data_IF_919334039101
#
_entry.id   IF_919334039101
#
_cell.length_a   1.000
_cell.length_b   1.000
_cell.length_c   1.000
_cell.angle_alpha   90.00
_cell.angle_beta   90.00
_cell.angle_gamma   90.00
#
_symmetry.space_group_name_H-M   'P 1'
#
loop_
_entity.id
_entity.type
_entity.pdbx_description
1 polymer ?
#
# COMPACT_ATOMS: atom_id res chain seq x y z
N UNK A 1 -12.95 -1.74 -0.20
CA UNK A 1 -11.23 -2.53 0.14
C UNK A 1 -11.32 -4.14 0.14
N UNK A 2 -10.30 -4.49 -0.64
CA UNK A 2 -10.04 -5.41 -0.50
C UNK A 2 -8.30 -5.86 -0.85
N UNK A 3 -7.99 -6.53 -2.29
CA UNK A 3 -6.38 -6.86 -2.30
C UNK A 3 -5.67 -5.46 -2.28
N UNK A 4 -6.25 -4.32 -2.98
CA UNK A 4 -5.52 -2.57 -3.73
C UNK A 4 -6.71 -1.72 -2.49
N UNK A 5 -6.33 -0.86 -2.35
CA UNK A 5 -6.51 0.67 -2.33
C UNK A 5 -6.70 1.51 -3.27
N UNK A 6 -7.05 2.54 -4.27
CA UNK A 6 -6.99 3.73 -4.37
C UNK A 6 -7.85 5.05 -4.17
N UNK A 7 -7.27 6.05 -4.26
CA UNK A 7 -7.88 6.95 -4.03
C UNK A 7 -8.21 7.87 -5.44
N UNK A 8 -9.34 7.70 -5.97
CA UNK A 8 -10.08 8.90 -7.01
C UNK A 8 -10.14 10.28 -6.30
N UNK A 9 -9.60 11.38 -7.20
CA UNK A 9 -10.06 12.68 -7.46
C UNK A 9 -11.08 12.84 -8.27
N UNK A 10 -12.57 13.40 -8.14
CA UNK A 10 -13.31 13.68 -9.11
C UNK A 10 -13.52 15.32 -8.89
N UNK A 11 -13.46 15.96 -10.06
CA UNK A 11 -14.01 17.22 -9.83
C UNK A 11 -15.17 17.42 -11.08
N UNK A 12 -16.48 18.11 -10.82
CA UNK A 12 -17.22 18.36 -12.05
C UNK A 12 -18.07 16.73 -12.33
N UNK A 13 -17.69 15.74 -11.61
CA UNK A 13 -18.56 14.17 -11.98
C UNK A 13 -17.33 13.72 -12.92
N UNK A 14 -16.04 14.45 -13.19
CA UNK A 14 -14.81 13.98 -13.89
C UNK A 14 -13.86 13.11 -13.20
N UNK A 15 -13.02 12.29 -12.99
CA UNK A 15 -12.10 11.91 -12.65
C UNK A 15 -10.79 12.50 -13.04
N UNK A 16 -10.24 13.26 -11.88
CA UNK A 16 -8.90 13.97 -12.65
C UNK A 16 -7.61 13.67 -12.05
N UNK A 17 -7.56 12.97 -11.19
CA UNK A 17 -6.39 11.66 -11.09
C UNK A 17 -6.83 10.94 -10.08
N UNK A 18 -6.25 9.63 -10.35
CA UNK A 18 -6.24 8.81 -9.65
C UNK A 18 -4.56 7.76 -9.42
N UNK A 19 -4.58 7.07 -8.69
CA UNK A 19 -3.36 6.34 -8.70
C UNK A 19 -3.33 5.05 -8.89
N UNK A 20 -2.25 4.45 -9.78
CA UNK A 20 -1.92 3.11 -10.16
C UNK A 20 -1.25 2.45 -9.67
N UNK A 21 -2.81 1.73 -8.26
CA UNK A 21 -2.53 0.91 -7.54
C UNK A 21 -1.81 -0.40 -7.84
N UNK A 22 -2.37 -1.04 -9.21
CA UNK A 22 -1.51 -2.32 -9.31
C UNK A 22 0.40 -2.06 -10.16
N UNK A 23 0.59 -0.86 -9.93
CA UNK A 23 2.05 -0.83 -10.60
C UNK A 23 2.73 0.01 -9.99
N UNK A 24 2.11 0.19 -8.31
CA UNK A 24 3.26 0.51 -7.13
C UNK A 24 3.00 2.21 -6.73
N UNK A 25 1.90 2.78 -7.15
CA UNK A 25 1.35 4.42 -6.49
C UNK A 25 0.02 3.76 -5.58
N UNK A 26 0.26 5.48 -4.92
CA UNK A 26 -0.54 5.51 -3.92
C UNK A 26 -0.11 4.36 -2.61
N UNK A 27 -1.00 4.51 -1.63
CA UNK A 27 -0.78 4.29 -0.70
C UNK A 27 -0.48 2.48 -0.05
N UNK A 28 -0.07 1.85 0.41
CA UNK A 28 -0.19 0.44 0.58
C UNK A 28 -1.39 -0.17 1.16
N UNK A 29 -1.78 -1.74 0.63
CA UNK A 29 -2.75 -1.99 0.96
C UNK A 29 -2.38 -3.79 1.32
N UNK A 30 -3.61 -4.27 1.61
CA UNK A 30 -3.62 -5.58 1.99
C UNK A 30 -2.27 -6.37 1.49
N UNK A 31 -2.31 -6.27 0.12
CA UNK A 31 -1.31 -6.92 -0.69
C UNK A 31 -0.52 -6.35 -1.62
N UNK A 32 -0.32 -4.94 -1.79
CA UNK A 32 0.36 -4.40 -2.39
C UNK A 32 1.19 -2.90 -1.70
N UNK A 33 2.32 -3.07 -2.31
CA UNK A 33 3.37 -2.12 -1.40
C UNK A 33 3.24 -0.46 -1.55
N UNK A 34 2.18 0.05 -2.34
CA UNK A 34 2.71 1.61 -2.89
C UNK A 34 3.28 2.09 -3.50
N UNK A 35 3.58 3.01 -3.07
CA UNK A 35 4.60 4.08 -3.35
C UNK A 35 6.00 3.78 -2.49
N UNK A 36 6.87 3.61 -3.81
CA UNK A 36 8.20 3.09 -2.79
C UNK A 36 9.56 4.27 -2.46
N UNK A 37 10.56 4.56 -2.20
CA UNK A 37 11.13 5.09 -2.56
C UNK A 37 12.54 4.25 -3.35
N UNK A 38 12.37 5.19 -4.43
CA UNK A 38 12.93 5.27 -5.68
C UNK A 38 14.45 4.52 -5.79
N UNK A 39 15.21 5.43 -5.08
CA UNK A 39 16.76 4.61 -4.54
C UNK A 39 16.96 3.39 -4.23
N UNK A 40 15.74 2.95 -3.28
CA UNK A 40 16.24 1.89 -2.38
C UNK A 40 15.45 0.58 -3.32
N UNK A 41 14.73 0.61 -4.16
CA UNK A 41 14.33 0.12 -5.27
C UNK A 41 15.23 -0.46 -6.48
N UNK A 42 15.85 0.96 -6.71
CA UNK A 42 16.92 0.39 -7.57
C UNK A 42 17.95 -0.35 -6.70
N UNK A 43 18.47 0.09 -5.97
CA UNK A 43 19.32 -0.92 -4.93
C UNK A 43 19.11 -2.28 -4.74
N UNK A 44 17.40 -2.72 -4.93
CA UNK A 44 17.17 -3.90 -4.96
C UNK A 44 16.99 -4.35 -6.02
N UNK A 45 16.57 -3.62 -7.04
CA UNK A 45 17.17 -4.48 -8.43
C UNK A 45 17.80 -4.76 -9.11
N UNK A 46 19.44 -4.10 -8.83
CA UNK A 46 20.69 -4.00 -8.92
C UNK A 46 21.42 -4.81 -7.72
N UNK A 47 20.87 -5.42 -6.82
CA UNK A 47 21.28 -6.24 -5.97
C UNK A 47 21.91 -7.51 -5.69
N UNK A 48 21.41 -8.64 -7.26
CA UNK A 48 21.54 -9.97 -7.46
C UNK A 48 20.62 -10.88 -6.28
N UNK A 49 20.36 -9.81 -5.54
CA UNK A 49 18.92 -10.81 -4.33
C UNK A 49 18.21 -11.21 -4.86
N UNK A 50 17.46 -10.85 -5.97
CA UNK A 50 16.13 -10.86 -6.55
C UNK A 50 16.22 -10.47 -7.89
N UNK A 51 14.88 -11.49 -8.54
CA UNK A 51 14.50 -11.52 -9.70
C UNK A 51 13.67 -10.45 -9.88
N UNK A 52 12.98 -9.84 -11.11
CA UNK A 52 12.10 -9.20 -11.83
C UNK A 52 11.12 -9.70 -10.92
N UNK A 53 10.41 -11.05 -11.31
CA UNK A 53 8.88 -11.80 -11.09
C UNK A 53 8.86 -11.50 -9.42
N UNK A 54 10.35 -11.33 -9.05
CA UNK A 54 10.26 -11.76 -7.46
C UNK A 54 10.09 -10.12 -6.36
N UNK A 55 10.52 -9.40 -7.02
CA UNK A 55 10.12 -7.58 -6.88
C UNK A 55 8.76 -7.33 -7.37
N UNK A 56 8.15 -7.95 -8.95
CA UNK A 56 6.97 -7.55 -8.85
C UNK A 56 6.08 -8.21 -8.31
N UNK A 57 6.11 -8.80 -7.84
CA UNK A 57 4.97 -9.96 -6.39
C UNK A 57 5.44 -9.21 -5.25
N UNK A 58 6.62 -8.61 -4.87
CA UNK A 58 6.60 -7.62 -3.62
C UNK A 58 5.42 -6.62 -3.99
N UNK A 59 5.56 -5.60 -5.56
CA UNK A 59 4.36 -4.81 -5.68
C UNK A 59 3.33 -5.07 -5.46
N UNK A 60 2.67 -6.19 -6.12
CA UNK A 60 1.19 -6.75 -6.55
C UNK A 60 1.60 -8.22 -5.60
N UNK A 61 0.73 -8.67 -4.72
CA UNK A 61 0.27 -10.11 -4.32
C UNK A 61 0.71 -10.09 -2.94
N UNK A 62 2.28 -10.24 -2.82
CA UNK A 62 3.29 -9.98 -2.02
C UNK A 62 3.62 -8.92 -1.03
N UNK A 63 2.85 -7.80 -1.16
CA UNK A 63 3.22 -6.27 -0.58
C UNK A 63 2.01 -6.27 0.65
N UNK A 64 2.26 -4.69 1.18
CA UNK A 64 1.65 -4.36 1.83
C UNK A 64 1.34 -4.91 3.39
N UNK A 65 0.57 -5.47 3.28
CA UNK A 65 -0.38 -6.24 5.20
C UNK A 65 0.31 -7.60 4.95
N UNK A 66 0.05 -8.10 3.85
CA UNK A 66 1.33 -9.33 3.57
C UNK A 66 2.80 -9.83 4.04
N UNK A 67 3.14 -8.45 3.23
CA UNK A 67 4.48 -8.57 3.21
C UNK A 67 4.90 -8.01 5.25
N UNK A 68 4.34 -7.59 5.71
CA UNK A 68 4.81 -6.74 7.30
C UNK A 68 4.00 -8.15 7.87
N UNK A 69 2.85 -8.56 7.91
CA UNK A 69 1.61 -9.24 8.54
C UNK A 69 1.43 -10.75 8.09
N UNK A 70 1.75 -10.95 6.74
CA UNK A 70 1.68 -12.31 6.58
C UNK A 70 0.13 -12.76 6.48
N UNK A 71 -0.64 -11.40 6.10
CA UNK A 71 -1.98 -11.76 5.98
C UNK A 71 -2.87 -10.57 5.08
N UNK A 72 -3.69 -10.88 3.92
CA UNK A 72 -4.23 -9.98 3.57
C UNK A 72 -5.96 -9.57 4.40
N UNK A 73 -6.17 -10.56 5.16
CA UNK A 73 -7.41 -10.01 5.73
C UNK A 73 -7.70 -8.99 7.16
N UNK A 74 -8.27 -7.28 6.66
CA UNK A 74 -8.29 -6.74 7.71
C UNK A 74 -8.64 -7.26 8.86
N UNK A 75 -9.65 -8.23 8.83
CA UNK A 75 -10.42 -8.18 10.24
C UNK A 75 -9.97 -9.19 10.91
N UNK A 76 -8.84 -9.70 10.34
CA UNK A 76 -7.65 -10.73 11.29
C UNK A 76 -6.88 -9.78 11.98
N UNK A 77 -6.31 -8.89 11.15
CA UNK A 77 -5.20 -7.72 11.80
C UNK A 77 -6.26 -6.73 12.76
N UNK A 78 -7.33 -6.45 12.89
CA UNK A 78 -8.13 -6.37 13.97
C UNK A 78 -8.35 -7.23 14.88
N UNK A 79 -8.78 -7.96 14.92
CA UNK A 79 -8.37 -9.18 16.11
C UNK A 79 -6.67 -8.97 17.11
N UNK A 80 -6.50 -9.27 15.95
CA UNK A 80 -5.21 -8.93 16.29
C UNK A 80 -4.35 -8.06 17.22
N UNK A 81 -4.92 -7.00 16.80
CA UNK A 81 -4.76 -5.87 17.79
C UNK A 81 -5.49 -5.63 18.98
N UNK A 82 -6.68 -6.33 19.22
CA UNK A 82 -7.54 -6.42 20.17
C UNK A 82 -6.80 -7.24 20.94
N UNK A 83 -5.75 -8.46 20.69
CA UNK A 83 -5.03 -9.32 21.00
C UNK A 83 -3.67 -8.70 21.61
N UNK A 84 -3.36 -7.55 21.73
CA UNK A 84 -2.71 -7.13 21.76
C UNK A 84 -0.98 -6.81 20.97
N UNK A 85 -1.22 -7.40 19.73
CA UNK A 85 -0.23 -7.19 19.14
C UNK A 85 0.02 -5.84 18.09
N UNK A 86 1.08 -5.59 19.00
CA UNK A 86 1.74 -4.22 18.72
C UNK A 86 1.62 -3.79 17.37
N UNK A 87 2.80 -4.51 16.42
CA UNK A 87 3.08 -4.68 15.13
C UNK A 87 2.33 -4.94 14.06
N UNK A 88 0.75 -5.08 14.79
CA UNK A 88 -0.01 -5.44 13.47
C UNK A 88 -0.46 -3.95 13.82
N UNK A 89 -0.78 -3.46 15.10
CA UNK A 89 -1.10 -1.94 15.21
C UNK A 89 -0.16 -0.69 14.81
N UNK A 90 0.80 -1.20 14.77
CA UNK A 90 1.59 -0.06 13.78
C UNK A 90 1.99 0.00 12.28
N UNK A 91 1.42 -1.07 11.89
CA UNK A 91 1.27 -1.75 10.43
C UNK A 91 -0.11 -0.85 9.94
N UNK A 92 -1.21 -1.33 10.44
CA UNK A 92 -2.64 -0.69 10.25
C UNK A 92 -2.87 0.63 10.33
N UNK A 93 -1.96 1.27 11.37
CA UNK A 93 -2.56 2.83 11.65
C UNK A 93 -1.27 3.01 10.47
N UNK A 94 -0.32 2.80 10.32
CA UNK A 94 0.39 3.26 8.92
C UNK A 94 -0.25 3.09 7.54
N UNK A 95 -1.09 2.01 7.14
CA UNK A 95 -1.94 2.20 6.47
C UNK A 95 -3.25 2.96 5.75
N UNK A 96 -3.82 3.30 6.95
CA UNK A 96 -4.53 4.13 7.39
C UNK A 96 -3.89 6.00 7.00
N UNK A 97 -3.35 6.09 7.81
CA UNK A 97 -2.03 7.17 7.52
C UNK A 97 -1.78 7.57 6.29
N UNK A 98 -1.32 6.70 5.15
CA UNK A 98 -1.03 6.56 3.88
C UNK A 98 -2.15 6.74 3.09
N UNK A 99 -3.06 6.12 3.66
CA UNK A 99 -4.85 6.84 2.66
C UNK A 99 -4.83 8.06 3.35
N UNK A 100 -4.92 8.36 4.17
CA UNK A 100 -5.40 9.57 4.90
C UNK A 100 -4.35 11.20 3.90
N UNK A 101 -3.40 10.53 3.79
CA UNK A 101 -2.35 11.71 3.01
C UNK A 101 -2.58 11.79 1.47
N UNK A 102 -3.07 10.54 1.30
CA UNK A 102 -3.38 10.52 -0.59
C UNK A 102 -5.18 11.27 -0.47
N UNK A 103 -5.88 10.66 0.64
CA UNK A 103 -7.13 11.89 0.37
C UNK A 103 -6.90 13.43 0.82
N UNK A 104 -6.08 13.76 1.74
CA UNK A 104 -5.65 15.14 2.08
C UNK A 104 -4.71 16.06 0.67
N UNK A 105 -4.19 15.26 -0.29
CA UNK A 105 -3.37 15.49 -1.26
C UNK A 105 -4.25 16.21 -2.42
N UNK A 106 -5.12 15.12 -2.56
CA UNK A 106 -6.17 14.84 -3.56
C UNK A 106 -7.21 16.08 -2.87
N UNK A 107 -7.54 16.23 -1.90
CA UNK A 107 -8.16 17.40 -1.34
C UNK A 107 -7.61 18.86 -1.97
N UNK A 108 -6.34 19.16 -1.62
CA UNK A 108 -5.64 20.38 -2.12
C UNK A 108 -5.44 20.56 -3.29
N UNK A 109 -5.91 19.69 -4.44
CA UNK A 109 -5.65 20.33 -5.56
C UNK A 109 -7.36 20.31 -6.48
N UNK A 110 -8.28 20.02 -5.53
CA UNK A 110 -9.95 20.24 -5.79
C UNK A 110 -10.48 21.32 -5.42
#
# INVERSE_FOLDING_TARGET
MGGGVSVGAHKNGKIVDVANALDGEGPFSPERSGGLPVGALVKMCFSGKYTQDEIKKKIKGNGGLVAYLNTNDAREVEERIEAGDEKAKLVYEAMAYQISKEIGASAAVL
#
